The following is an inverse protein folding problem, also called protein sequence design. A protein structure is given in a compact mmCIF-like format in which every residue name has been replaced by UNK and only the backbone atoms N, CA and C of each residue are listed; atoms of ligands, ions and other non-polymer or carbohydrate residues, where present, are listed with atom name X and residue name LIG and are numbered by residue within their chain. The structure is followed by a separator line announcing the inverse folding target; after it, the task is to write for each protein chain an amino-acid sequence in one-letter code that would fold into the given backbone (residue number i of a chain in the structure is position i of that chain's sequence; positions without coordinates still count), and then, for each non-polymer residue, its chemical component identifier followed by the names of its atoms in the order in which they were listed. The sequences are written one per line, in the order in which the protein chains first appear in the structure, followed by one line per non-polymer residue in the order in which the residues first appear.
data_IF_379010827119
#
_entry.id   IF_379010827119
#
_cell.length_a   1.000
_cell.length_b   1.000
_cell.length_c   1.000
_cell.angle_alpha   90.00
_cell.angle_beta   90.00
_cell.angle_gamma   90.00
#
_symmetry.space_group_name_H-M   'P 1'
#
loop_
_entity.id
_entity.type
_entity.pdbx_description
1 polymer ?
#
# COMPACT_ATOMS: atom_id res chain seq x y z
N UNK A 1 37.36 9.36 -3.84
CA UNK A 1 37.19 8.15 -3.99
C UNK A 1 36.83 7.62 -2.42
N UNK A 2 37.47 8.28 -1.30
CA UNK A 2 37.34 7.22 0.06
C UNK A 2 35.93 7.95 0.80
N UNK A 3 35.68 9.46 0.31
CA UNK A 3 34.49 10.01 0.61
C UNK A 3 33.01 9.07 0.48
N UNK A 4 32.94 8.81 -0.92
CA UNK A 4 31.47 7.65 -1.57
C UNK A 4 31.38 6.59 -0.70
N UNK A 5 32.25 5.96 -0.14
CA UNK A 5 32.54 4.30 -0.08
C UNK A 5 31.97 4.30 1.46
N UNK A 6 32.43 5.70 2.45
CA UNK A 6 32.26 6.17 3.40
C UNK A 6 30.36 6.51 3.33
N UNK A 7 29.72 7.36 2.95
CA UNK A 7 28.36 7.98 2.65
C UNK A 7 27.43 6.42 2.07
N UNK A 8 27.84 5.95 0.96
CA UNK A 8 26.94 4.85 0.72
C UNK A 8 27.19 3.08 2.01
N UNK A 9 28.17 3.38 2.99
CA UNK A 9 28.26 2.19 3.57
C UNK A 9 27.19 3.16 5.12
N UNK A 10 27.01 3.88 5.69
CA UNK A 10 26.54 5.02 6.14
C UNK A 10 25.01 4.61 5.66
N UNK A 11 24.10 4.67 4.40
CA UNK A 11 23.31 4.76 3.90
C UNK A 11 22.47 3.54 3.63
N UNK A 12 23.72 2.52 3.16
CA UNK A 12 23.18 0.72 3.13
C UNK A 12 22.82 0.39 4.83
N UNK A 13 23.54 1.13 5.92
CA UNK A 13 23.67 0.63 7.24
C UNK A 13 21.81 0.72 8.24
N UNK A 14 21.70 2.36 7.08
CA UNK A 14 20.59 3.35 7.65
C UNK A 14 19.69 2.24 7.03
N UNK A 15 19.34 2.02 5.98
CA UNK A 15 18.36 0.79 4.98
C UNK A 15 18.18 -0.40 5.61
N UNK A 16 19.12 -0.92 6.02
CA UNK A 16 19.50 -2.62 6.87
C UNK A 16 18.99 -2.26 8.25
N UNK A 17 19.23 -1.53 9.22
CA UNK A 17 19.27 -0.97 10.12
C UNK A 17 18.03 0.05 10.54
N UNK A 18 17.02 0.10 9.28
CA UNK A 18 16.13 1.05 8.93
C UNK A 18 15.04 0.41 9.88
N UNK A 19 14.33 0.99 10.75
CA UNK A 19 13.15 0.84 11.08
C UNK A 19 12.33 0.15 10.54
N UNK A 20 11.76 -1.79 10.60
CA UNK A 20 10.22 -1.84 10.56
C UNK A 20 9.44 -0.62 10.85
N UNK A 21 8.53 -0.42 9.19
CA UNK A 21 7.79 0.28 9.21
C UNK A 21 6.77 0.38 10.33
N UNK A 22 6.75 0.70 11.14
CA UNK A 22 5.58 0.76 12.21
C UNK A 22 4.15 0.27 11.77
N UNK A 23 4.53 -0.99 11.85
CA UNK A 23 2.70 -1.20 11.19
C UNK A 23 2.03 -0.29 12.14
N UNK A 24 1.17 0.63 11.24
CA UNK A 24 0.35 1.41 11.54
C UNK A 24 -0.99 0.91 12.05
N UNK A 25 -1.27 0.75 13.23
CA UNK A 25 -2.90 -0.04 13.36
C UNK A 25 -3.58 0.29 12.56
N UNK A 26 -4.68 -0.49 12.15
CA UNK A 26 -5.49 -0.21 11.00
C UNK A 26 -6.42 1.56 11.29
N UNK A 27 -6.36 2.15 11.33
CA UNK A 27 -6.95 3.68 11.29
C UNK A 27 -8.78 3.00 10.98
N UNK A 28 -9.23 2.88 11.90
CA UNK A 28 -10.76 2.74 11.65
C UNK A 28 -11.40 3.98 11.47
N UNK A 29 -12.20 4.72 10.83
CA UNK A 29 -12.70 5.82 11.12
C UNK A 29 -14.12 5.55 10.37
N UNK A 30 -15.06 5.21 11.66
CA UNK A 30 -16.61 6.00 11.48
C UNK A 30 -17.22 7.03 10.75
N UNK A 31 -17.49 6.59 9.65
CA UNK A 31 -18.05 8.06 8.79
C UNK A 31 -19.67 7.27 8.43
N UNK A 32 -20.33 8.96 9.75
CA UNK A 32 -21.75 8.72 9.37
C UNK A 32 -22.66 9.08 8.46
N UNK A 33 -22.03 8.43 7.08
CA UNK A 33 -23.20 8.61 6.01
C UNK A 33 -23.42 7.53 4.98
N UNK A 34 -24.20 7.65 3.90
CA UNK A 34 -24.85 6.88 3.16
C UNK A 34 -23.41 5.66 2.72
N UNK A 35 -23.87 4.74 2.86
CA UNK A 35 -22.87 3.82 2.16
C UNK A 35 -22.55 3.62 0.27
N UNK A 36 -21.40 4.47 0.40
CA UNK A 36 -20.78 4.44 -1.45
C UNK A 36 -20.43 3.43 -1.76
N UNK A 37 -20.30 2.85 -2.81
CA UNK A 37 -19.84 1.91 -3.63
C UNK A 37 -18.48 2.12 -4.20
N UNK A 38 -17.24 1.53 -3.25
CA UNK A 38 -15.98 1.62 -3.58
C UNK A 38 -15.29 1.18 -4.28
N UNK A 39 -15.96 0.13 -5.24
CA UNK A 39 -15.35 -0.64 -6.26
C UNK A 39 -16.02 0.62 -7.69
N UNK A 40 -16.88 1.47 -7.53
CA UNK A 40 -16.99 2.49 -8.65
C UNK A 40 -16.37 3.62 -8.32
N UNK A 41 -16.34 4.08 -7.17
CA UNK A 41 -15.93 5.26 -6.82
C UNK A 41 -14.77 5.74 -6.15
N UNK A 42 -14.68 4.93 -5.77
CA UNK A 42 -13.10 4.67 -4.75
C UNK A 42 -13.57 5.23 -3.28
N UNK A 43 -12.29 5.48 -2.56
CA UNK A 43 -12.24 6.39 -1.09
C UNK A 43 -12.58 7.96 -1.32
N UNK A 44 -12.94 8.29 -1.14
CA UNK A 44 -12.78 10.21 -0.73
C UNK A 44 -13.22 10.10 0.85
N UNK A 45 -11.99 11.01 1.84
CA UNK A 45 -12.21 11.59 2.94
C UNK A 45 -11.41 13.00 2.95
N UNK A 46 -12.66 14.35 3.20
CA UNK A 46 -12.68 15.10 3.50
C UNK A 46 -11.61 15.47 4.78
N UNK A 47 -10.23 15.87 4.51
CA UNK A 47 -9.59 16.29 5.72
C UNK A 47 -10.12 17.65 6.56
N UNK A 48 -10.76 18.55 5.76
CA UNK A 48 -10.93 19.81 5.96
C UNK A 48 -12.06 20.20 4.77
N UNK A 49 -12.37 21.47 4.88
CA UNK A 49 -13.79 22.21 3.74
C UNK A 49 -12.74 22.29 2.87
N UNK A 50 -12.16 22.54 2.06
CA UNK A 50 -11.17 22.71 0.95
C UNK A 50 -10.14 21.73 0.70
N UNK A 51 -9.83 20.75 1.03
CA UNK A 51 -8.88 19.56 1.42
C UNK A 51 -9.73 18.09 1.18
N UNK A 52 -9.84 17.70 0.07
CA UNK A 52 -10.05 16.12 0.14
C UNK A 52 -8.72 14.58 -0.51
N UNK A 53 -8.72 14.21 0.52
CA UNK A 53 -7.80 12.79 0.06
C UNK A 53 -8.91 12.10 -1.39
N UNK A 54 -8.74 11.55 -1.90
CA UNK A 54 -8.94 10.92 -3.40
C UNK A 54 -8.16 9.33 -3.40
N UNK A 55 -8.84 8.48 -2.77
CA UNK A 55 -8.36 7.01 -3.54
C UNK A 55 -8.95 6.48 -4.72
N UNK A 56 -8.50 6.34 -5.96
CA UNK A 56 -9.37 6.33 -6.92
C UNK A 56 -10.04 4.92 -6.87
N UNK A 57 -11.11 4.39 -7.72
CA UNK A 57 -11.82 3.01 -7.99
C UNK A 57 -10.33 2.60 -8.20
N UNK A 58 -10.26 0.54 -8.40
CA UNK A 58 -9.12 -0.47 -8.54
C UNK A 58 -9.07 -0.44 -9.71
N UNK A 59 -9.76 0.03 -10.21
CA UNK A 59 -9.80 0.14 -11.98
C UNK A 59 -9.55 1.48 -12.80
N UNK A 60 -9.54 2.05 -12.25
CA UNK A 60 -9.18 3.64 -12.24
C UNK A 60 -7.37 3.89 -11.74
N UNK A 61 -6.42 2.96 -11.10
CA UNK A 61 -5.57 3.21 -10.43
C UNK A 61 -4.13 3.14 -11.65
N UNK A 62 -3.29 3.76 -11.66
CA UNK A 62 -2.26 3.81 -12.78
C UNK A 62 -1.45 2.91 -11.94
N UNK A 63 -1.08 1.98 -13.06
CA UNK A 63 -0.04 0.66 -12.64
C UNK A 63 -0.73 -0.39 -12.40
N UNK A 64 -1.63 -0.34 -12.08
CA UNK A 64 -2.89 -1.61 -11.15
C UNK A 64 -2.89 -2.82 -12.27
N UNK A 65 -2.05 -2.94 -12.86
CA UNK A 65 -2.25 -4.82 -13.55
C UNK A 65 -2.37 -5.43 -11.95
N UNK A 66 -3.59 -6.08 -12.01
CA UNK A 66 -3.95 -6.95 -10.65
C UNK A 66 -2.65 -7.86 -10.64
N UNK A 67 -2.05 -8.37 -9.87
CA UNK A 67 -1.32 -9.46 -9.72
C UNK A 67 -1.55 -10.71 -9.04
N UNK A 68 -3.14 -11.04 -9.51
CA UNK A 68 -3.59 -12.07 -9.36
C UNK A 68 -2.22 -13.24 -9.24
N UNK A 69 -1.12 -13.73 -7.76
CA UNK A 69 -0.47 -14.79 -8.02
C UNK A 69 -1.69 -16.05 -7.65
N UNK A 70 -2.05 -16.71 -8.37
CA UNK A 70 -2.72 -17.92 -9.15
C UNK A 70 -1.66 -18.79 -8.27
N UNK A 71 -2.77 -19.46 -7.17
CA UNK A 71 -2.34 -20.64 -6.37
C UNK A 71 -1.98 -21.93 -7.50
N UNK A 72 -0.88 -22.33 -7.39
CA UNK A 72 -0.52 -23.79 -8.49
C UNK A 72 -1.13 -25.08 -7.40
N UNK A 73 -2.38 -25.19 -7.70
CA UNK A 73 -2.75 -26.42 -6.47
C UNK A 73 -1.82 -27.41 -6.99
N UNK A 74 -1.42 -27.59 -6.24
CA UNK A 74 -0.50 -29.02 -6.16
C UNK A 74 -1.09 -30.39 -5.86
N UNK A 75 -1.68 -30.54 -7.16
CA UNK A 75 -2.39 -31.96 -7.18
C UNK A 75 -1.60 -33.08 -6.69
N UNK A 76 -1.60 -33.57 -5.45
CA UNK A 76 -0.80 -35.16 -5.46
C UNK A 76 -2.45 -36.08 -5.33
N UNK A 77 -2.60 -36.69 -6.76
CA UNK A 77 -3.56 -37.19 -6.88
C UNK A 77 -2.92 -39.20 -6.51
N UNK A 78 -2.76 -39.20 -5.21
CA UNK A 78 -2.98 -40.08 -4.22
C UNK A 78 -3.83 -41.48 -4.62
N UNK A 79 -4.03 -42.13 -5.80
CA UNK A 79 -4.67 -43.48 -5.66
C UNK A 79 -4.56 -44.64 -6.12
#
# INVERSE_FOLDING_TARGET
MAGAIVAGGMLAIDQVLGRRPKEQPAAVSEFSGEPTDIDKDGIKIPIDESTTVVSPAPHLRPGTARTVRRRRRSGKNAN
#
